data_IF_398173724436
#
_entry.id   IF_398173724436
#
_cell.length_a   1.000
_cell.length_b   1.000
_cell.length_c   1.000
_cell.angle_alpha   90.00
_cell.angle_beta   90.00
_cell.angle_gamma   90.00
#
_symmetry.space_group_name_H-M   'P 1'
#
loop_
_entity.id
_entity.type
_entity.pdbx_description
1 polymer ?
#
# COMPACT_ATOMS: atom_id res chain seq x y z
N UNK A 1 23.16 -4.83 4.85
CA UNK A 1 22.42 -6.56 5.06
C UNK A 1 20.98 -6.00 5.32
N UNK A 2 20.04 -6.01 4.73
CA UNK A 2 18.84 -5.65 5.01
C UNK A 2 17.87 -7.14 5.73
N UNK A 3 18.33 -7.95 6.63
CA UNK A 3 17.99 -9.05 7.38
C UNK A 3 16.41 -8.97 7.89
N UNK A 4 15.50 -9.48 7.67
CA UNK A 4 14.50 -9.34 8.45
C UNK A 4 13.67 -8.44 8.65
N UNK A 5 13.68 -7.45 7.81
CA UNK A 5 12.92 -6.00 8.08
C UNK A 5 11.30 -5.83 8.46
N UNK A 6 10.79 -7.00 7.34
CA UNK A 6 9.24 -6.78 6.96
C UNK A 6 8.20 -6.83 8.45
N UNK A 7 8.09 -7.30 9.24
CA UNK A 7 7.31 -7.38 10.41
C UNK A 7 7.78 -6.65 11.12
N UNK A 8 9.19 -6.04 11.36
CA UNK A 8 9.65 -5.33 12.44
C UNK A 8 9.12 -3.78 11.88
N UNK A 9 9.24 -3.85 10.74
CA UNK A 9 8.77 -2.52 9.74
C UNK A 9 7.35 -1.99 10.26
N UNK A 10 6.54 -2.75 10.01
CA UNK A 10 5.15 -2.36 10.06
C UNK A 10 4.28 -2.56 11.73
N UNK A 11 4.94 -2.90 12.41
CA UNK A 11 5.20 -2.95 14.00
C UNK A 11 5.73 -1.84 14.10
N UNK A 12 6.84 -0.97 13.70
CA UNK A 12 7.89 -0.19 14.16
C UNK A 12 6.77 1.12 13.58
N UNK A 13 5.99 1.03 12.19
CA UNK A 13 4.87 2.70 11.72
C UNK A 13 3.80 2.16 13.24
N UNK A 14 2.90 1.46 13.64
CA UNK A 14 2.15 1.42 14.22
C UNK A 14 2.39 1.78 15.76
N UNK A 15 3.87 1.66 16.43
CA UNK A 15 4.48 1.65 17.44
C UNK A 15 4.60 3.67 17.35
N UNK A 16 5.22 3.99 16.24
CA UNK A 16 5.27 5.30 15.87
C UNK A 16 4.56 6.13 15.70
N UNK A 17 3.53 5.44 15.28
CA UNK A 17 1.66 6.05 14.68
C UNK A 17 1.12 6.59 15.91
N UNK A 18 1.41 5.28 17.24
CA UNK A 18 0.89 6.11 19.01
C UNK A 18 1.61 6.71 19.35
N UNK A 19 3.22 6.58 19.29
CA UNK A 19 4.07 7.51 19.91
C UNK A 19 4.16 8.86 19.56
N UNK A 20 3.13 9.02 17.76
CA UNK A 20 3.53 10.52 17.62
C UNK A 20 2.73 11.47 17.95
N UNK A 21 3.23 12.96 18.01
CA UNK A 21 2.86 14.06 18.96
C UNK A 21 2.14 14.86 17.86
N UNK A 22 2.92 14.38 17.18
CA UNK A 22 2.54 15.58 15.68
C UNK A 22 1.15 15.62 15.18
N UNK A 23 0.40 16.71 14.72
CA UNK A 23 -0.87 16.59 13.91
C UNK A 23 -0.83 15.39 12.76
N UNK A 24 0.24 15.39 11.77
CA UNK A 24 0.47 14.80 10.99
C UNK A 24 1.70 13.56 10.79
N UNK A 25 1.40 12.52 10.62
CA UNK A 25 2.14 11.58 10.19
C UNK A 25 2.59 11.25 8.56
N UNK A 26 4.11 11.05 8.56
CA UNK A 26 4.72 11.12 7.22
C UNK A 26 5.71 10.02 7.66
N UNK A 27 5.71 8.51 7.02
CA UNK A 27 6.00 7.69 6.91
C UNK A 27 7.59 7.73 5.37
N UNK A 28 9.17 8.06 6.06
CA UNK A 28 10.34 8.61 5.59
C UNK A 28 11.20 6.85 5.75
N UNK A 29 11.03 6.30 4.51
CA UNK A 29 11.85 5.27 4.90
C UNK A 29 13.73 5.21 5.07
N UNK A 30 14.67 4.71 5.46
CA UNK A 30 16.19 5.28 5.79
C UNK A 30 16.98 5.66 5.08
N UNK A 31 16.10 4.43 4.00
CA UNK A 31 16.96 4.91 2.97
C UNK A 31 16.92 6.05 1.13
N UNK A 32 15.88 6.72 1.57
CA UNK A 32 15.16 7.82 1.12
C UNK A 32 15.39 9.13 1.88
N UNK A 33 14.55 9.76 0.96
CA UNK A 33 15.23 11.14 1.67
C UNK A 33 13.81 12.52 1.19
N UNK A 34 13.40 13.33 1.75
CA UNK A 34 12.53 14.36 1.10
C UNK A 34 13.05 15.24 0.36
N UNK A 35 12.55 15.69 -0.33
CA UNK A 35 12.70 16.39 -1.56
C UNK A 35 12.99 18.44 -0.46
N UNK A 36 13.47 19.33 -1.17
CA UNK A 36 13.97 19.92 -0.48
C UNK A 36 13.19 21.07 0.52
N UNK A 37 11.79 21.51 -0.83
CA UNK A 37 10.32 22.00 0.43
C UNK A 37 9.41 21.01 0.38
N UNK A 38 10.00 20.30 1.16
CA UNK A 38 8.76 18.99 1.25
C UNK A 38 7.93 19.50 2.41
N UNK A 39 8.73 20.02 3.78
CA UNK A 39 7.55 20.11 4.78
C UNK A 39 6.52 21.63 4.20
N UNK A 40 7.43 22.69 3.47
CA UNK A 40 6.57 23.18 3.41
C UNK A 40 5.68 23.18 2.51
N UNK A 41 5.36 22.36 1.54
CA UNK A 41 4.79 22.03 0.68
C UNK A 41 3.24 20.88 1.50
N UNK A 42 3.42 20.32 1.99
CA UNK A 42 3.13 19.60 3.24
C UNK A 42 2.07 20.23 3.82
N UNK A 43 2.71 21.28 4.62
CA UNK A 43 1.84 22.25 5.51
C UNK A 43 1.40 23.30 4.58
N UNK A 44 1.41 23.87 3.34
CA UNK A 44 0.60 24.47 2.91
C UNK A 44 -0.67 23.77 2.17
N UNK A 45 -0.39 22.48 1.99
CA UNK A 45 -2.03 21.88 1.46
C UNK A 45 -2.40 21.45 2.90
N UNK A 46 -1.53 20.86 3.46
CA UNK A 46 -2.80 20.93 5.18
C UNK A 46 -3.01 21.54 5.67
N UNK A 47 -2.70 23.23 5.60
CA UNK A 47 -3.70 24.48 5.50
C UNK A 47 -5.20 24.49 4.83
N UNK A 48 -5.10 24.10 3.74
CA UNK A 48 -6.20 24.08 2.85
C UNK A 48 -7.44 23.02 2.90
N UNK A 49 -6.94 22.24 4.04
CA UNK A 49 -8.04 20.77 4.39
C UNK A 49 -8.38 20.80 5.83
N UNK A 50 -8.00 21.94 6.33
CA UNK A 50 -7.80 21.32 7.90
C UNK A 50 -9.30 21.66 8.56
N UNK A 51 -10.08 22.39 7.99
CA UNK A 51 -11.30 22.35 8.81
C UNK A 51 -12.60 21.20 7.86
N UNK A 52 -11.90 20.76 7.02
CA UNK A 52 -13.09 19.79 6.14
C UNK A 52 -12.20 18.07 6.90
N UNK A 53 -13.36 17.69 7.65
CA UNK A 53 -13.22 16.76 8.39
C UNK A 53 -13.45 15.28 7.25
N UNK A 54 -13.42 15.34 6.42
CA UNK A 54 -13.46 14.11 5.04
C UNK A 54 -12.27 13.87 4.40
N UNK A 55 -11.02 14.86 5.23
CA UNK A 55 -9.79 14.66 4.73
C UNK A 55 -9.68 13.72 5.50
N UNK A 56 -8.26 12.89 5.36
CA UNK A 56 -7.43 11.91 5.94
C UNK A 56 -5.67 12.73 6.03
N UNK A 57 -5.99 13.46 5.40
CA UNK A 57 -4.33 14.22 4.58
C UNK A 57 -4.02 14.39 3.94
N UNK A 58 -2.80 14.16 2.78
CA UNK A 58 -2.37 15.06 2.12
C UNK A 58 -1.48 13.89 1.36
N UNK A 59 -1.29 13.96 -0.17
CA UNK A 59 -0.01 13.47 -0.69
C UNK A 59 0.47 13.72 -1.89
N UNK A 60 1.62 13.76 -1.92
CA UNK A 60 2.36 14.29 -2.83
C UNK A 60 3.12 13.11 -3.66
N UNK A 61 3.95 13.71 -4.83
CA UNK A 61 4.52 12.73 -5.42
C UNK A 61 5.81 12.25 -4.86
N UNK A 62 6.38 11.10 -5.22
CA UNK A 62 7.64 10.23 -4.87
C UNK A 62 8.87 10.37 -6.53
N UNK A 63 9.74 10.86 -6.37
CA UNK A 63 10.27 11.00 -7.65
C UNK A 63 12.00 10.40 -7.51
N UNK A 64 12.54 10.08 -8.56
CA UNK A 64 13.59 9.51 -8.61
C UNK A 64 14.68 10.59 -8.52
N UNK A 65 16.21 10.34 -8.08
CA UNK A 65 17.19 11.20 -8.18
C UNK A 65 17.08 12.42 -9.35
N UNK A 66 16.77 11.49 -10.54
CA UNK A 66 16.76 12.28 -11.31
C UNK A 66 15.83 13.58 -12.08
N UNK A 67 14.59 13.95 -10.93
CA UNK A 67 13.49 14.08 -11.01
C UNK A 67 12.53 13.54 -11.80
N UNK A 68 12.64 12.20 -12.25
CA UNK A 68 11.40 11.99 -12.83
C UNK A 68 10.27 10.90 -11.87
N UNK A 69 8.97 11.24 -12.04
CA UNK A 69 7.76 10.56 -11.32
C UNK A 69 8.03 9.37 -11.54
N UNK A 70 7.59 8.49 -9.88
CA UNK A 70 7.58 7.25 -9.76
C UNK A 70 6.26 6.72 -10.72
N UNK A 71 6.32 5.80 -11.55
CA UNK A 71 5.14 5.62 -12.01
C UNK A 71 4.52 6.09 -13.41
N UNK A 72 5.14 7.02 -13.63
CA UNK A 72 5.38 7.91 -14.93
C UNK A 72 4.74 9.00 -14.77
N UNK A 73 4.08 10.09 -15.99
CA UNK A 73 3.38 11.20 -15.65
C UNK A 73 2.19 10.72 -15.14
N UNK A 74 1.67 11.89 -14.72
CA UNK A 74 0.42 12.12 -13.93
C UNK A 74 -0.82 13.12 -14.70
N UNK A 75 -1.79 13.51 -14.73
CA UNK A 75 -2.57 14.40 -15.85
C UNK A 75 -3.42 15.20 -14.51
N UNK A 76 -2.89 15.86 -13.09
CA UNK A 76 -3.54 16.51 -12.25
C UNK A 76 -3.09 17.55 -12.01
N UNK A 77 -3.30 18.91 -11.68
CA UNK A 77 -2.48 19.68 -10.51
C UNK A 77 -3.21 19.48 -9.04
N UNK A 78 -3.82 19.58 -8.63
CA UNK A 78 -4.52 19.33 -7.55
C UNK A 78 -6.01 18.03 -7.57
N UNK A 79 -6.14 17.17 -6.87
CA UNK A 79 -7.22 16.26 -6.93
C UNK A 79 -7.47 15.64 -5.31
N UNK A 80 -8.88 15.53 -5.09
CA UNK A 80 -9.17 16.08 -3.90
C UNK A 80 -10.15 14.54 -4.53
N UNK A 81 -9.94 12.98 -3.52
CA UNK A 81 -10.33 11.92 -4.13
C UNK A 81 -9.81 10.86 -3.17
N UNK A 82 -10.14 9.40 -2.76
CA UNK A 82 -9.93 8.74 -2.48
C UNK A 82 -8.63 8.01 -2.66
N UNK A 83 -7.77 7.01 -2.31
CA UNK A 83 -6.77 6.37 -2.36
C UNK A 83 -7.42 5.21 -3.66
N UNK A 84 -8.90 5.11 -3.70
CA UNK A 84 -9.17 3.72 -4.70
C UNK A 84 -9.73 4.02 -6.02
N UNK A 85 -10.59 5.48 -5.99
CA UNK A 85 -10.69 6.43 -6.89
C UNK A 85 -9.19 6.80 -7.72
N UNK A 86 -8.21 7.60 -6.74
CA UNK A 86 -7.29 7.90 -7.44
C UNK A 86 -6.08 6.76 -8.12
N UNK A 87 -6.55 5.59 -7.81
CA UNK A 87 -5.84 4.12 -8.58
C UNK A 87 -6.87 3.74 -10.01
N UNK A 88 -8.23 3.52 -9.69
CA UNK A 88 -9.65 2.95 -10.37
C UNK A 88 -9.75 4.20 -11.40
N UNK A 89 -10.08 5.21 -10.83
CA UNK A 89 -10.70 6.64 -11.70
C UNK A 89 -10.03 7.23 -12.61
N UNK A 90 -8.70 7.86 -11.78
CA UNK A 90 -7.95 8.76 -12.34
C UNK A 90 -6.89 7.45 -13.15
N UNK A 91 -6.44 6.93 -12.20
CA UNK A 91 -5.12 5.88 -13.37
C UNK A 91 -4.37 6.13 -12.98
N UNK A 92 -4.10 7.07 -11.77
CA UNK A 92 -2.50 7.53 -11.66
C UNK A 92 -1.72 6.28 -10.70
N UNK A 93 -0.80 6.11 -11.47
CA UNK A 93 0.75 5.05 -11.02
C UNK A 93 1.94 5.05 -10.56
N UNK A 94 2.57 4.33 -9.77
CA UNK A 94 3.39 4.83 -8.97
C UNK A 94 3.25 4.70 -7.24
N UNK A 95 4.32 4.71 -6.72
CA UNK A 95 3.95 4.75 -5.07
C UNK A 95 4.06 6.47 -4.98
N UNK A 96 3.42 6.81 -4.24
CA UNK A 96 3.04 8.24 -3.73
C UNK A 96 3.63 8.09 -2.28
N UNK A 97 3.64 9.49 -1.83
CA UNK A 97 3.94 10.33 -0.75
C UNK A 97 2.69 10.51 0.32
N UNK A 98 2.29 9.39 0.87
CA UNK A 98 1.27 9.94 1.97
C UNK A 98 1.75 10.17 2.83
N UNK A 99 0.31 11.82 3.35
CA UNK A 99 1.08 12.09 4.69
C UNK A 99 -0.32 11.93 5.51
N UNK A 100 -0.73 11.46 6.10
CA UNK A 100 -2.01 11.26 7.36
C UNK A 100 -1.79 12.03 8.03
N UNK A 101 -3.55 12.54 8.65
CA UNK A 101 -3.79 13.39 9.90
C UNK A 101 -3.14 11.90 10.66
N UNK A 102 -2.57 12.13 11.81
CA UNK A 102 -1.88 10.91 13.08
C UNK A 102 -3.16 10.65 14.13
N UNK A 103 -3.94 11.36 14.24
CA UNK A 103 -5.13 10.76 15.12
C UNK A 103 -5.76 9.57 14.06
N UNK A 104 -6.45 9.85 12.80
CA UNK A 104 -6.97 8.87 11.78
C UNK A 104 -6.23 7.89 11.89
N UNK A 105 -4.93 8.15 11.22
CA UNK A 105 -4.23 7.03 11.23
C UNK A 105 -3.72 6.01 12.50
N UNK A 106 -4.05 6.20 13.92
CA UNK A 106 -4.16 5.28 15.05
C UNK A 106 -5.16 4.60 14.71
N UNK A 107 -6.60 5.19 13.82
CA UNK A 107 -7.89 3.96 13.94
C UNK A 107 -7.58 2.96 12.79
N UNK A 108 -6.62 3.17 12.29
CA UNK A 108 -6.56 2.19 10.93
C UNK A 108 -4.76 1.29 11.18
N UNK A 109 -5.28 0.86 11.75
CA UNK A 109 -3.43 0.40 12.64
C UNK A 109 -2.83 -0.88 11.55
N UNK A 110 -1.80 -1.02 11.08
CA UNK A 110 -1.45 -2.13 10.26
C UNK A 110 -1.55 -3.74 10.79
N UNK A 111 -2.13 -4.68 10.04
CA UNK A 111 -2.76 -6.10 10.19
C UNK A 111 -1.02 -6.84 11.40
N UNK A 112 -1.35 -7.12 11.92
CA UNK A 112 -0.16 -8.21 12.38
C UNK A 112 -0.16 -9.17 12.24
N UNK A 113 0.76 -10.23 12.16
CA UNK A 113 0.73 -11.97 11.53
C UNK A 113 1.92 -12.37 12.59
N UNK A 114 2.14 -13.29 13.42
CA UNK A 114 2.85 -13.75 14.08
C UNK A 114 3.71 -14.42 12.96
N UNK A 115 4.94 -14.40 12.82
CA UNK A 115 6.25 -14.85 12.16
C UNK A 115 6.30 -14.44 10.81
N UNK A 116 5.24 -13.31 10.04
CA UNK A 116 5.04 -12.86 8.94
C UNK A 116 5.44 -11.25 8.91
N UNK A 117 6.52 -11.45 7.74
CA UNK A 117 7.61 -10.16 8.29
C UNK A 117 6.85 -9.33 6.74
N UNK A 118 5.74 -9.37 5.78
CA UNK A 118 4.98 -8.53 5.38
C UNK A 118 3.69 -8.29 5.26
N UNK A 119 3.14 -7.06 4.85
CA UNK A 119 1.68 -6.65 4.75
C UNK A 119 1.72 -5.87 3.92
N UNK A 120 1.18 -5.71 2.61
CA UNK A 120 0.60 -4.39 1.89
C UNK A 120 -0.03 -3.39 2.50
N UNK A 121 0.86 -1.97 1.89
CA UNK A 121 0.27 -1.09 2.77
C UNK A 121 -0.76 -0.54 2.29
N UNK A 122 -0.89 -0.59 1.26
CA UNK A 122 -2.69 -0.85 0.29
C UNK A 122 -3.65 -1.31 0.90
N UNK A 123 -3.21 -2.07 1.98
CA UNK A 123 -4.76 -2.57 3.48
C UNK A 123 -5.15 -1.36 4.18
N UNK A 124 -4.06 -0.63 4.58
CA UNK A 124 -4.37 0.67 5.17
C UNK A 124 -5.22 1.54 4.38
N UNK A 125 -4.20 1.83 3.47
CA UNK A 125 -5.38 2.79 2.34
C UNK A 125 -6.27 2.84 1.87
N UNK A 126 -6.41 1.45 1.51
CA UNK A 126 -7.81 1.35 1.37
C UNK A 126 -8.97 0.92 2.32
N UNK A 127 -8.69 0.77 3.81
CA UNK A 127 -9.43 0.90 5.00
C UNK A 127 -9.89 2.43 4.83
N UNK A 128 -8.51 3.31 4.86
CA UNK A 128 -9.23 4.85 5.15
C UNK A 128 -9.77 4.99 4.22
N UNK A 129 -9.56 4.90 2.83
CA UNK A 129 -10.20 5.29 1.17
C UNK A 129 -12.06 5.01 1.80
N UNK A 130 -12.15 4.34 2.32
CA UNK A 130 -13.64 3.78 2.89
C UNK A 130 -14.77 5.52 3.37
N UNK A 131 -13.96 5.89 3.98
CA UNK A 131 -14.48 7.38 4.66
C UNK A 131 -13.79 8.52 4.35
N UNK A 132 -12.43 8.39 3.91
CA UNK A 132 -11.50 9.50 3.99
C UNK A 132 -11.28 9.71 2.42
N UNK A 133 -10.97 11.34 2.34
CA UNK A 133 -10.32 11.50 0.60
C UNK A 133 -8.66 11.54 1.14
N UNK A 134 -7.98 12.05 0.19
CA UNK A 134 -7.04 12.76 0.65
C UNK A 134 -6.36 13.66 -0.49
N UNK A 135 -5.85 14.95 -0.33
CA UNK A 135 -5.59 16.21 -1.77
C UNK A 135 -3.87 15.44 -1.57
N UNK A 136 -4.52 14.80 -3.46
CA UNK A 136 -3.47 14.52 -4.36
C UNK A 136 -2.46 16.31 -5.12
N UNK A 137 -1.21 16.23 -4.53
CA UNK A 137 -1.41 17.74 -5.64
C UNK A 137 0.41 17.00 -6.17
N UNK A 138 0.46 17.50 -7.36
CA UNK A 138 1.18 17.22 -8.35
C UNK A 138 2.41 17.61 -8.28
N UNK A 139 3.13 17.71 -6.91
CA UNK A 139 4.77 17.89 -6.41
C UNK A 139 5.21 17.28 -5.85
N UNK A 140 6.66 17.16 -5.77
CA UNK A 140 7.87 16.42 -5.66
C UNK A 140 7.68 16.62 -3.73
N UNK A 141 7.80 15.59 -3.12
CA UNK A 141 7.85 16.23 -1.47
C UNK A 141 8.49 14.87 -1.00
N UNK A 142 9.05 13.96 -2.26
CA UNK A 142 9.76 12.72 -1.74
C UNK A 142 10.60 12.14 -2.18
N UNK A 143 11.89 11.46 -2.56
CA UNK A 143 13.24 11.11 -3.31
C UNK A 143 13.71 9.79 -2.64
N UNK A 144 12.91 9.09 -3.83
CA UNK A 144 13.23 7.44 -3.38
C UNK A 144 14.58 6.76 -4.42
N UNK A 145 15.33 6.27 -4.03
CA UNK A 145 15.82 5.26 -5.21
C UNK A 145 15.46 3.68 -5.33
N UNK A 146 15.14 3.36 -6.25
CA UNK A 146 14.82 1.61 -6.45
C UNK A 146 16.30 0.75 -6.39
N UNK A 147 16.88 0.11 -4.91
CA UNK A 147 17.78 -0.50 -5.06
C UNK A 147 17.86 -1.67 -6.24
N UNK A 148 18.28 -2.12 -6.82
CA UNK A 148 18.55 -3.68 -7.65
C UNK A 148 18.07 -4.54 -6.58
N UNK A 149 18.03 -4.27 -5.33
CA UNK A 149 17.90 -5.77 -4.56
C UNK A 149 16.51 -4.98 -3.61
N UNK A 150 16.07 -4.02 -4.02
CA UNK A 150 14.94 -3.63 -3.22
C UNK A 150 13.56 -4.68 -3.38
N UNK A 151 12.87 -4.15 -2.21
CA UNK A 151 11.22 -4.65 -2.25
C UNK A 151 10.36 -5.24 -3.13
N UNK A 152 10.39 -4.33 -4.10
CA UNK A 152 9.74 -4.08 -5.28
C UNK A 152 9.97 -5.85 -6.15
N UNK A 153 11.28 -5.76 -6.11
CA UNK A 153 11.78 -6.81 -7.11
C UNK A 153 11.46 -8.39 -6.52
N UNK A 154 11.42 -7.88 -4.94
CA UNK A 154 11.20 -9.26 -3.93
C UNK A 154 9.78 -9.45 -3.72
N UNK A 155 9.21 -8.64 -4.31
CA UNK A 155 7.52 -8.67 -3.45
C UNK A 155 6.99 -10.21 -3.74
N UNK A 156 7.03 -10.92 -4.65
CA UNK A 156 6.59 -12.43 -4.97
C UNK A 156 6.99 -12.96 -3.60
N UNK A 157 8.31 -13.20 -3.20
CA UNK A 157 8.98 -13.88 -2.04
C UNK A 157 8.23 -13.08 -1.05
N UNK A 158 7.89 -12.27 -0.73
CA UNK A 158 7.63 -11.45 0.32
C UNK A 158 5.86 -12.10 0.76
N UNK A 159 5.51 -12.26 -0.37
CA UNK A 159 3.91 -12.54 -0.35
C UNK A 159 3.67 -13.78 0.02
N UNK A 160 5.06 -14.75 -0.71
CA UNK A 160 4.57 -16.11 -0.41
C UNK A 160 5.05 -16.67 1.17
N UNK A 161 6.05 -15.60 1.43
CA UNK A 161 6.63 -15.57 2.89
C UNK A 161 5.98 -15.72 4.15
N UNK A 162 4.51 -14.71 3.42
CA UNK A 162 3.97 -13.97 4.57
C UNK A 162 2.46 -14.37 3.81
N UNK A 163 1.92 -15.82 4.09
CA UNK A 163 0.47 -16.31 3.18
C UNK A 163 -0.64 -15.48 4.36
N UNK A 164 -0.89 -15.02 5.71
CA UNK A 164 -1.91 -14.58 6.35
C UNK A 164 -1.81 -13.01 5.79
N UNK A 165 -0.81 -12.52 5.78
CA UNK A 165 -1.21 -10.74 5.21
C UNK A 165 -1.54 -10.81 3.77
N UNK A 166 -0.85 -11.80 2.81
CA UNK A 166 -1.31 -11.90 1.63
C UNK A 166 -2.87 -12.45 1.63
N UNK A 167 -3.19 -13.59 2.55
CA UNK A 167 -4.70 -13.81 2.26
C UNK A 167 -5.48 -12.42 2.36
N UNK A 168 -5.39 -11.92 4.04
CA UNK A 168 -6.09 -10.48 4.10
C UNK A 168 -6.34 -9.57 2.47
N UNK A 169 -4.94 -9.09 2.39
CA UNK A 169 -4.32 -7.89 1.35
C UNK A 169 -5.61 -8.36 0.41
N UNK A 170 -5.02 -9.70 -0.50
CA UNK A 170 -6.11 -10.04 -1.44
C UNK A 170 -7.73 -10.32 -1.53
N UNK A 171 -8.37 -10.88 -0.68
CA UNK A 171 -9.45 -10.39 -0.13
C UNK A 171 -10.18 -9.62 0.02
N UNK A 172 -9.58 -8.47 0.79
CA UNK A 172 -10.24 -7.05 0.60
C UNK A 172 -9.84 -6.80 -0.66
N UNK A 173 -9.18 -6.89 -1.74
CA UNK A 173 -9.55 -6.52 -2.81
C UNK A 173 -10.05 -7.06 -3.70
N UNK A 174 -10.87 -8.34 -3.41
CA UNK A 174 -11.59 -9.44 -3.71
C UNK A 174 -13.33 -8.64 -3.33
N UNK A 175 -13.19 -8.37 -2.15
CA UNK A 175 -14.04 -7.89 -1.50
C UNK A 175 -14.43 -6.51 -2.14
N UNK A 176 -14.14 -5.87 -2.25
CA UNK A 176 -13.99 -3.95 -2.63
C UNK A 176 -15.06 -3.96 -3.92
N UNK A 177 -15.76 -3.18 -3.98
CA UNK A 177 -16.51 -3.78 -5.17
C UNK A 177 -16.67 -2.52 -6.02
N UNK A 178 -15.99 -1.65 -5.56
CA UNK A 178 -15.14 -0.08 -6.45
C UNK A 178 -14.11 -0.99 -6.99
N UNK A 179 -13.66 -1.74 -6.82
CA UNK A 179 -12.38 -2.56 -8.06
C UNK A 179 -12.99 -2.93 -9.04
N UNK A 180 -12.67 -2.77 -10.03
CA UNK A 180 -13.44 -3.39 -11.45
C UNK A 180 -13.47 -5.05 -11.37
N UNK A 181 -14.07 -5.57 -11.98
CA UNK A 181 -13.93 -7.00 -12.08
C UNK A 181 -12.72 -8.16 -12.30
N UNK A 182 -12.57 -7.13 -13.55
CA UNK A 182 -10.78 -7.53 -13.88
C UNK A 182 -9.60 -7.15 -12.58
N UNK A 183 -9.38 -6.28 -11.85
CA UNK A 183 -8.84 -6.64 -10.98
C UNK A 183 -9.24 -7.70 -10.10
N UNK A 184 -10.25 -7.77 -9.49
CA UNK A 184 -10.79 -8.77 -8.60
C UNK A 184 -10.31 -9.85 -9.12
N UNK A 185 -10.93 -10.17 -10.26
CA UNK A 185 -9.74 -11.60 -10.60
C UNK A 185 -8.17 -11.90 -10.85
N UNK A 186 -8.17 -11.05 -11.18
CA UNK A 186 -6.41 -10.96 -10.88
C UNK A 186 -6.15 -11.20 -9.37
N UNK A 187 -6.73 -10.39 -8.44
CA UNK A 187 -6.86 -10.37 -6.81
C UNK A 187 -6.86 -12.28 -6.38
N UNK A 188 -7.91 -12.50 -6.78
CA UNK A 188 -8.36 -13.89 -6.46
C UNK A 188 -7.35 -15.09 -7.13
N UNK A 189 -6.99 -14.50 -8.58
CA UNK A 189 -5.93 -15.45 -8.93
C UNK A 189 -4.92 -15.16 -8.09
N UNK A 190 -4.22 -14.10 -7.72
CA UNK A 190 -2.93 -13.78 -6.65
C UNK A 190 -2.98 -14.52 -5.37
N UNK A 191 -4.23 -14.64 -4.94
CA UNK A 191 -4.34 -15.28 -3.43
C UNK A 191 -3.95 -16.76 -3.70
N UNK A 192 -4.18 -17.34 -4.39
CA UNK A 192 -4.00 -18.84 -4.83
C UNK A 192 -2.53 -18.85 -5.36
N UNK A 193 -2.07 -18.35 -6.08
CA UNK A 193 -1.15 -18.14 -6.61
C UNK A 193 0.32 -17.96 -5.50
N UNK A 194 0.17 -16.97 -4.29
CA UNK A 194 0.87 -16.93 -3.52
C UNK A 194 0.69 -17.67 -2.09
N UNK A 195 -0.51 -18.08 -1.89
CA UNK A 195 -0.74 -18.63 -0.85
C UNK A 195 -1.57 -20.60 -1.19
N UNK A 196 -1.07 -20.96 -1.89
CA UNK A 196 -1.48 -22.32 -2.35
C UNK A 196 -0.68 -23.53 -1.82
N UNK A 197 0.37 -23.17 -1.09
CA UNK A 197 1.79 -24.23 -0.27
C UNK A 197 1.19 -23.22 1.45
N UNK A 198 0.30 -22.67 1.45
CA UNK A 198 0.05 -22.61 3.06
C UNK A 198 -1.15 -23.70 3.35
N UNK A 199 -0.49 -24.62 4.61
CA UNK A 199 -1.05 -25.33 5.41
C UNK A 199 -1.53 -25.01 6.64
N UNK A 200 -1.49 -23.88 6.58
CA UNK A 200 -2.56 -23.57 8.12
C UNK A 200 -4.10 -22.89 7.83
N UNK A 201 -4.51 -23.28 8.62
CA UNK A 201 -5.96 -22.79 8.95
C UNK A 201 -6.62 -21.28 8.29
N UNK A 202 -7.48 -21.02 7.39
CA UNK A 202 -8.05 -20.21 6.27
C UNK A 202 -9.75 -20.19 6.81
N UNK A 203 -9.52 -19.03 7.53
CA UNK A 203 -10.83 -18.87 8.62
C UNK A 203 -10.93 -17.28 9.01
N UNK A 204 -11.93 -17.04 8.52
CA UNK A 204 -12.59 -15.68 9.02
C UNK A 204 -12.37 -14.61 7.48
N UNK A 205 -11.26 -13.58 7.89
CA UNK A 205 -11.39 -12.74 6.63
C UNK A 205 -10.17 -13.28 6.07
N UNK A 206 -9.12 -14.62 6.61
CA UNK A 206 -8.62 -14.99 5.54
C UNK A 206 -9.02 -15.96 4.45
N UNK A 207 -10.08 -16.57 5.27
CA UNK A 207 -11.45 -17.45 4.02
C UNK A 207 -11.37 -17.01 2.85
N UNK A 208 -10.73 -17.67 2.02
CA UNK A 208 -11.06 -17.53 0.03
C UNK A 208 -12.65 -17.11 0.20
N UNK A 209 -12.44 -15.98 -1.14
CA UNK A 209 -14.36 -15.86 -0.97
C UNK A 209 -14.95 -17.26 -2.19
N UNK A 210 -16.43 -17.28 -1.49
CA UNK A 210 -16.62 -18.66 -2.35
C UNK A 210 -16.47 -18.51 -4.11
N UNK A 211 -16.91 -17.63 -4.54
CA UNK A 211 -16.48 -17.65 -5.74
C UNK A 211 -14.77 -17.67 -6.46
N UNK A 212 -13.86 -17.49 -5.72
CA UNK A 212 -12.86 -16.87 -5.62
C UNK A 212 -12.21 -18.42 -6.27
N UNK A 213 -12.57 -19.70 -5.74
CA UNK A 213 -12.51 -21.29 -5.95
C UNK A 213 -12.24 -21.33 -7.62
N UNK A 214 -12.88 -20.59 -8.48
CA UNK A 214 -12.86 -20.81 -9.84
C UNK A 214 -11.73 -20.31 -10.83
N UNK A 215 -10.95 -19.20 -9.72
CA UNK A 215 -9.82 -18.85 -9.89
C UNK A 215 -8.26 -20.00 -9.56
N UNK A 216 -8.85 -20.88 -8.43
CA UNK A 216 -7.86 -21.80 -8.24
C UNK A 216 -6.70 -22.15 -9.29
N UNK A 217 -7.08 -22.92 -10.79
CA UNK A 217 -6.56 -23.26 -11.51
C UNK A 217 -5.49 -22.55 -11.95
N UNK A 218 -6.03 -21.27 -12.10
CA UNK A 218 -4.97 -20.46 -12.53
C UNK A 218 -4.19 -19.85 -11.78
N UNK A 219 -4.18 -19.97 -10.60
CA UNK A 219 -3.25 -19.78 -9.22
C UNK A 219 -2.34 -20.73 -9.50
N UNK A 220 -2.73 -21.71 -9.43
CA UNK A 220 -1.76 -22.97 -9.18
C UNK A 220 -0.81 -22.75 -10.61
N UNK A 221 -1.25 -22.66 -11.90
CA UNK A 221 -0.61 -22.61 -13.10
C UNK A 221 0.44 -21.51 -12.50
N UNK A 222 0.26 -20.26 -12.69
CA UNK A 222 1.01 -19.63 -12.18
C UNK A 222 2.18 -19.46 -10.86
N UNK A 223 1.88 -20.10 -9.96
CA UNK A 223 2.48 -21.04 -8.92
C UNK A 223 3.78 -21.32 -9.56
N UNK A 224 3.52 -22.56 -10.42
CA UNK A 224 4.41 -23.57 -10.95
C UNK A 224 5.01 -22.97 -12.17
N UNK A 225 4.57 -21.39 -12.96
CA UNK A 225 5.92 -20.69 -13.56
C UNK A 225 6.71 -19.80 -12.92
N UNK A 226 6.29 -19.62 -11.82
CA UNK A 226 6.97 -18.72 -10.65
C UNK A 226 8.47 -19.69 -10.39
N UNK A 227 8.03 -21.04 -10.34
CA UNK A 227 9.02 -21.93 -9.49
C UNK A 227 10.08 -22.09 -10.64
N UNK A 228 9.72 -22.00 -11.79
CA UNK A 228 10.19 -22.89 -13.11
C UNK A 228 11.62 -22.02 -13.68
N UNK A 229 11.30 -20.71 -13.06
CA UNK A 229 11.82 -19.40 -13.52
C UNK A 229 13.01 -18.82 -12.33
N UNK A 230 13.12 -19.61 -11.39
CA UNK A 230 14.18 -19.91 -10.42
C UNK A 230 15.61 -21.06 -10.64
#
# INVERSE_FOLDING_TARGET
ASRGLGDVYKRQINKGVILAQGKYFFIVDSDDYLHNNALERIYFYTKQIEDDKTFAGVCGLKIYPNGRKVGGEANYKILDTDSISFREKYRVKGDMAEVFETDILKNYPFPEFENEKFISEGIVWSRIAHKYKLRYFNEPIYICDYLEDGLTRSIRKYHRNSPKGTMLFYNEMIRQKRNGLKKRLIAAVNYWRYTIKYKGERAGELAPIGWSYCCYPLGLLFYYMDIRKK
#
